data_IF_354865381878
#
_entry.id   IF_354865381878
#
_cell.length_a   1.000
_cell.length_b   1.000
_cell.length_c   1.000
_cell.angle_alpha   90.00
_cell.angle_beta   90.00
_cell.angle_gamma   90.00
#
_symmetry.space_group_name_H-M   'P 1'
#
loop_
_entity.id
_entity.type
_entity.pdbx_description
1 polymer ?
#
# COMPACT_ATOMS: atom_id res chain seq x y z
N UNK A 1 19.24 -13.12 20.68
CA UNK A 1 19.70 -11.93 20.06
C UNK A 1 21.24 -11.90 19.71
N UNK A 2 22.47 -12.44 18.79
CA UNK A 2 23.24 -12.11 18.74
C UNK A 2 23.82 -10.65 19.20
N UNK A 3 25.16 -11.09 20.18
CA UNK A 3 26.20 -10.06 20.65
C UNK A 3 26.87 -9.32 19.19
N UNK A 4 27.06 -7.56 19.34
CA UNK A 4 27.10 -7.39 18.34
C UNK A 4 29.10 -7.99 18.14
N UNK A 5 29.56 -8.37 16.91
CA UNK A 5 30.95 -8.75 16.41
C UNK A 5 31.70 -8.00 16.10
N UNK A 6 31.55 -6.57 16.50
CA UNK A 6 31.97 -5.54 15.55
C UNK A 6 31.96 -4.05 16.29
N UNK A 7 32.97 -2.95 15.92
CA UNK A 7 32.33 -1.51 16.34
C UNK A 7 31.33 -1.20 15.99
N UNK A 8 30.48 0.01 17.02
CA UNK A 8 29.50 0.38 16.57
C UNK A 8 29.72 1.33 15.90
N UNK A 9 28.95 1.17 14.87
CA UNK A 9 28.57 2.15 13.08
C UNK A 9 27.64 3.37 13.44
N UNK A 10 28.90 4.34 14.07
CA UNK A 10 28.54 5.83 13.83
C UNK A 10 27.52 6.00 12.72
N UNK A 11 26.66 6.38 12.26
CA UNK A 11 25.87 6.84 10.73
C UNK A 11 25.37 8.12 11.18
N UNK A 12 26.21 8.99 10.73
CA UNK A 12 26.46 10.66 10.60
C UNK A 12 25.65 10.68 9.43
N UNK A 13 24.49 11.14 9.25
CA UNK A 13 23.22 11.79 7.53
C UNK A 13 23.03 12.82 8.04
N UNK A 14 24.18 14.01 8.18
CA UNK A 14 23.54 15.56 8.05
C UNK A 14 23.84 15.68 6.54
N UNK A 15 22.46 15.75 6.02
CA UNK A 15 22.29 16.11 4.48
C UNK A 15 21.37 16.84 4.32
N UNK A 16 21.80 18.13 3.53
CA UNK A 16 20.35 18.76 3.33
C UNK A 16 20.35 18.72 1.97
N UNK A 17 19.23 17.99 1.32
CA UNK A 17 18.72 18.04 -0.39
C UNK A 17 17.90 19.22 -0.72
N UNK A 18 18.03 19.28 -1.25
CA UNK A 18 17.03 20.71 -2.30
C UNK A 18 16.32 20.10 -3.17
N UNK A 19 15.20 19.71 -3.33
CA UNK A 19 14.99 19.45 -5.16
C UNK A 19 13.88 20.12 -5.43
N UNK A 20 13.95 20.38 -6.95
CA UNK A 20 12.80 21.45 -7.57
C UNK A 20 11.70 20.00 -8.47
N UNK A 21 10.13 20.60 -8.53
CA UNK A 21 9.15 19.86 -8.77
C UNK A 21 8.29 20.96 -9.58
N UNK A 22 7.97 20.76 -10.84
CA UNK A 22 6.90 21.59 -11.54
C UNK A 22 6.42 20.64 -12.26
N UNK A 23 5.14 20.49 -11.95
CA UNK A 23 3.59 19.84 -12.96
C UNK A 23 2.98 20.87 -13.20
N UNK A 24 2.53 20.20 -14.58
CA UNK A 24 1.35 21.01 -15.43
C UNK A 24 0.88 20.00 -15.73
N UNK A 25 -0.98 20.29 -15.92
CA UNK A 25 -1.85 19.49 -15.95
C UNK A 25 -2.85 20.43 -16.74
N UNK A 26 -3.62 19.39 -17.96
CA UNK A 26 -5.03 20.18 -18.62
C UNK A 26 -6.08 18.76 -18.44
N UNK A 27 -7.11 18.80 -18.22
CA UNK A 27 -7.59 17.88 -18.39
C UNK A 27 -9.35 18.25 -18.77
N UNK A 28 -10.22 17.52 -19.32
CA UNK A 28 -11.32 17.62 -19.79
C UNK A 28 -12.68 16.55 -18.99
N UNK A 29 -13.59 16.93 -19.25
CA UNK A 29 -14.57 15.60 -18.80
C UNK A 29 -15.33 15.88 -20.20
N UNK A 30 -16.15 14.67 -20.97
CA UNK A 30 -16.84 15.04 -21.71
C UNK A 30 -17.93 14.29 -21.88
N UNK A 31 -19.16 14.36 -21.66
CA UNK A 31 -20.21 13.53 -21.43
C UNK A 31 -21.14 14.35 -22.58
N UNK A 32 -20.78 13.38 -23.60
CA UNK A 32 -22.36 13.02 -24.75
C UNK A 32 -23.46 12.97 -24.60
N UNK A 33 -23.80 12.13 -23.83
CA UNK A 33 -25.33 11.65 -23.89
C UNK A 33 -25.19 11.49 -21.83
N UNK A 34 -26.13 10.29 -21.27
CA UNK A 34 -26.50 9.75 -20.09
C UNK A 34 -25.78 8.64 -20.10
N UNK A 35 -25.31 8.16 -21.76
CA UNK A 35 -24.65 6.85 -20.79
C UNK A 35 -23.13 7.12 -21.27
N UNK A 36 -22.59 7.97 -21.39
CA UNK A 36 -20.72 7.58 -21.49
C UNK A 36 -20.40 9.25 -21.42
N UNK A 37 -19.61 9.30 -20.13
CA UNK A 37 -18.49 10.31 -19.93
C UNK A 37 -17.06 9.53 -20.05
N UNK A 38 -16.23 10.39 -21.12
CA UNK A 38 -15.04 10.92 -21.20
C UNK A 38 -14.26 11.61 -20.52
N UNK A 39 -13.34 11.03 -19.86
CA UNK A 39 -12.55 11.83 -19.02
C UNK A 39 -11.15 11.99 -19.81
N UNK A 40 -10.19 12.91 -20.35
CA UNK A 40 -9.17 13.08 -21.12
C UNK A 40 -8.34 14.38 -20.21
N UNK A 41 -7.25 13.45 -20.05
CA UNK A 41 -6.40 14.67 -19.46
C UNK A 41 -4.51 14.11 -20.04
N UNK A 42 -3.85 15.19 -19.94
CA UNK A 42 -2.55 15.06 -20.39
C UNK A 42 -1.85 15.73 -19.00
N UNK A 43 -0.65 15.32 -18.44
CA UNK A 43 0.26 15.66 -17.30
C UNK A 43 1.62 15.84 -17.99
N UNK A 44 2.57 17.26 -17.60
CA UNK A 44 3.51 17.40 -18.01
C UNK A 44 4.76 17.07 -16.16
N UNK A 45 5.56 16.46 -16.14
CA UNK A 45 6.29 16.46 -14.78
C UNK A 45 7.67 16.80 -15.52
N UNK A 46 8.37 17.97 -14.54
CA UNK A 46 9.81 17.88 -14.37
C UNK A 46 9.90 17.71 -12.64
N UNK A 47 11.24 17.49 -12.53
CA UNK A 47 11.71 16.88 -11.47
C UNK A 47 13.27 17.23 -11.37
N UNK A 48 13.85 18.20 -10.52
CA UNK A 48 14.75 18.31 -10.36
C UNK A 48 15.37 17.79 -9.25
N UNK A 49 16.06 16.78 -8.88
CA UNK A 49 16.92 16.51 -7.73
C UNK A 49 18.37 16.29 -7.36
N UNK A 50 18.74 14.92 -7.86
CA UNK A 50 20.37 14.43 -7.69
C UNK A 50 20.53 13.92 -9.56
N UNK A 51 19.01 14.16 -10.20
CA UNK A 51 19.05 14.30 -11.19
C UNK A 51 17.93 14.78 -12.01
N UNK A 52 18.11 15.22 -13.39
CA UNK A 52 16.82 16.20 -13.94
C UNK A 52 15.81 15.11 -14.45
N UNK A 53 15.09 14.57 -14.43
CA UNK A 53 13.78 13.63 -14.86
C UNK A 53 12.57 14.32 -15.25
N UNK A 54 11.77 13.85 -16.26
CA UNK A 54 10.45 14.32 -16.68
C UNK A 54 9.45 13.49 -17.57
N UNK A 55 8.36 13.34 -17.27
CA UNK A 55 7.86 13.09 -18.50
C UNK A 55 6.47 13.94 -18.43
N UNK A 56 5.93 13.61 -19.90
CA UNK A 56 4.18 13.73 -20.45
C UNK A 56 3.73 12.39 -20.25
N UNK A 57 2.25 12.66 -18.82
CA UNK A 57 1.71 11.44 -18.92
C UNK A 57 0.20 11.89 -19.28
N UNK A 58 -0.06 10.86 -20.41
CA UNK A 58 -1.02 11.20 -21.15
C UNK A 58 -2.31 10.07 -19.97
N UNK A 59 -3.45 10.41 -19.88
CA UNK A 59 -4.94 9.90 -19.26
C UNK A 59 -5.88 9.77 -20.09
N UNK A 60 -6.67 8.51 -19.77
CA UNK A 60 -8.10 8.44 -20.30
C UNK A 60 -8.95 7.54 -19.84
N UNK A 61 -9.93 8.19 -19.64
CA UNK A 61 -11.54 7.15 -18.50
C UNK A 61 -12.50 7.13 -19.45
N UNK A 62 -12.93 5.99 -19.62
CA UNK A 62 -14.20 5.96 -20.40
C UNK A 62 -15.39 5.14 -19.27
N UNK A 63 -16.07 5.78 -19.36
CA UNK A 63 -17.91 5.58 -18.31
C UNK A 63 -18.20 4.89 -19.13
N UNK A 64 -19.09 3.94 -18.82
CA UNK A 64 -20.55 3.21 -19.72
C UNK A 64 -21.43 3.46 -18.81
N UNK A 65 -22.42 4.10 -18.98
CA UNK A 65 -23.88 3.68 -17.55
C UNK A 65 -24.79 2.92 -18.45
N UNK A 66 -24.66 1.53 -18.24
CA UNK A 66 -25.71 0.66 -19.75
C UNK A 66 -27.16 0.91 -18.65
N UNK A 67 -27.44 1.42 -17.63
CA UNK A 67 -28.96 1.48 -16.70
C UNK A 67 -28.53 2.25 -15.68
N UNK A 68 -29.11 2.47 -14.96
CA UNK A 68 -29.22 3.31 -13.45
C UNK A 68 -28.10 2.24 -12.82
N UNK A 69 -28.44 1.11 -12.74
CA UNK A 69 -28.08 0.05 -11.97
C UNK A 69 -26.75 -0.62 -11.97
N UNK A 70 -26.29 -0.61 -13.47
CA UNK A 70 -24.94 -1.23 -14.58
C UNK A 70 -23.83 0.12 -14.74
N UNK A 71 -22.75 0.16 -14.58
CA UNK A 71 -22.08 1.27 -14.83
C UNK A 71 -20.62 0.16 -14.73
N UNK A 72 -20.24 0.92 -15.98
CA UNK A 72 -18.51 -0.32 -16.39
C UNK A 72 -18.02 1.24 -17.22
N UNK A 73 -16.63 0.63 -16.43
CA UNK A 73 -15.45 1.76 -16.88
C UNK A 73 -14.07 0.89 -17.59
N UNK A 74 -13.35 1.85 -18.28
CA UNK A 74 -12.41 1.44 -18.16
C UNK A 74 -10.94 2.32 -18.10
N UNK A 75 -10.07 2.69 -17.85
CA UNK A 75 -8.65 3.96 -17.52
C UNK A 75 -7.76 2.67 -18.19
N UNK A 76 -6.68 4.25 -19.01
CA UNK A 76 -5.47 3.84 -18.83
C UNK A 76 -4.70 5.28 -18.91
N UNK A 77 -3.93 5.26 -17.74
CA UNK A 77 -2.93 6.26 -17.76
C UNK A 77 -1.48 5.96 -17.86
N UNK A 78 -0.63 6.90 -17.69
CA UNK A 78 0.85 7.04 -18.01
C UNK A 78 1.16 7.61 -16.58
N UNK A 79 2.01 6.92 -16.01
CA UNK A 79 2.13 7.09 -14.44
C UNK A 79 3.90 7.68 -14.67
N UNK A 80 4.02 8.68 -13.40
CA UNK A 80 5.34 9.13 -12.96
C UNK A 80 5.35 9.82 -11.50
N UNK A 81 6.18 8.41 -11.16
CA UNK A 81 6.04 8.73 -9.72
C UNK A 81 7.99 8.98 -9.19
N UNK A 82 8.01 10.09 -8.90
CA UNK A 82 9.65 10.47 -8.58
C UNK A 82 9.88 10.18 -7.30
N UNK A 83 11.16 9.65 -6.58
CA UNK A 83 11.51 9.17 -5.63
C UNK A 83 11.08 10.18 -4.76
N UNK A 84 10.87 10.11 -3.56
CA UNK A 84 11.11 10.98 -2.46
C UNK A 84 12.29 11.51 -2.47
N UNK A 85 12.76 12.71 -1.59
CA UNK A 85 13.91 13.23 -1.45
C UNK A 85 14.81 12.31 -0.27
N UNK A 86 14.02 12.03 0.97
CA UNK A 86 14.52 10.88 2.05
C UNK A 86 15.11 9.63 1.33
N UNK A 87 14.79 9.04 0.20
CA UNK A 87 15.27 7.63 -0.61
C UNK A 87 16.00 8.00 -1.16
N UNK A 88 16.31 9.54 -1.73
CA UNK A 88 17.83 9.77 -2.43
C UNK A 88 18.54 10.37 -0.97
N UNK A 89 18.64 10.80 -0.05
CA UNK A 89 19.57 11.08 0.85
C UNK A 89 20.38 9.76 1.39
N UNK A 90 19.92 8.64 1.44
CA UNK A 90 20.39 7.51 2.27
C UNK A 90 21.08 6.78 0.87
N UNK A 91 21.14 7.45 -0.40
CA UNK A 91 22.62 6.86 -1.01
C UNK A 91 23.72 7.44 -0.97
N UNK A 92 23.69 8.11 -0.20
CA UNK A 92 25.13 9.16 0.25
C UNK A 92 25.67 8.86 1.08
N UNK A 93 24.89 7.54 2.33
CA UNK A 93 25.52 6.98 3.40
C UNK A 93 26.76 6.77 2.95
N UNK A 94 28.30 7.15 3.62
CA UNK A 94 29.91 6.60 3.82
C UNK A 94 29.73 5.51 4.42
N UNK A 95 29.47 4.55 3.76
CA UNK A 95 29.32 2.69 4.46
C UNK A 95 31.17 1.97 4.06
N UNK A 96 31.71 2.65 3.93
CA UNK A 96 33.55 2.54 3.41
C UNK A 96 34.00 1.92 4.83
N UNK A 97 34.81 1.13 4.27
CA UNK A 97 35.29 -0.07 5.74
C UNK A 97 34.06 -0.18 6.68
N UNK A 98 33.08 -0.43 6.79
CA UNK A 98 32.42 -0.92 7.98
C UNK A 98 31.37 -2.25 7.28
N UNK A 99 31.14 -2.95 7.68
CA UNK A 99 30.30 -4.06 7.51
C UNK A 99 28.90 -3.86 6.62
N UNK A 100 28.68 -2.83 6.50
CA UNK A 100 27.44 -2.63 5.63
C UNK A 100 27.69 -1.94 4.44
N UNK A 101 29.29 -1.71 4.19
CA UNK A 101 29.77 -1.59 2.89
C UNK A 101 29.14 -2.44 1.83
N UNK A 102 29.29 -2.16 1.03
CA UNK A 102 28.25 -2.95 0.00
C UNK A 102 29.52 -3.30 -1.10
N UNK A 103 28.94 -5.28 -1.07
CA UNK A 103 30.19 -5.45 -2.15
C UNK A 103 30.05 -5.08 -3.18
N UNK A 104 28.75 -4.40 -3.95
CA UNK A 104 28.74 -3.62 -5.08
C UNK A 104 28.93 -2.34 -4.99
N UNK A 105 29.92 -1.04 -5.53
CA UNK A 105 30.50 0.13 -5.42
C UNK A 105 29.23 1.22 -6.54
N UNK A 106 28.26 0.25 -7.16
CA UNK A 106 27.53 0.64 -8.66
C UNK A 106 26.38 0.94 -7.69
N UNK A 107 26.62 2.16 -6.99
CA UNK A 107 25.39 2.66 -6.25
C UNK A 107 24.78 3.63 -7.29
N UNK A 108 23.62 3.19 -8.34
CA UNK A 108 22.82 4.03 -9.04
C UNK A 108 21.89 4.60 -8.45
N UNK A 109 21.78 6.19 -8.24
CA UNK A 109 20.74 6.82 -8.10
C UNK A 109 19.43 6.50 -8.54
N UNK A 110 18.13 6.35 -7.18
CA UNK A 110 16.91 5.85 -7.73
C UNK A 110 16.54 6.97 -8.76
N UNK A 111 15.79 6.43 -10.03
CA UNK A 111 15.27 6.94 -10.63
C UNK A 111 13.63 7.08 -10.49
N UNK A 112 13.17 7.96 -10.77
CA UNK A 112 11.59 8.62 -11.26
C UNK A 112 11.14 7.18 -11.87
N UNK A 113 9.85 6.33 -11.45
CA UNK A 113 9.09 5.15 -11.56
C UNK A 113 8.08 5.50 -12.74
N UNK A 114 8.23 4.70 -14.05
CA UNK A 114 7.57 5.49 -15.27
C UNK A 114 6.51 4.00 -15.35
N UNK A 115 4.94 4.52 -15.36
CA UNK A 115 4.57 3.09 -15.58
C UNK A 115 3.19 3.47 -16.59
N UNK A 116 3.09 2.20 -17.19
CA UNK A 116 1.28 2.06 -17.56
C UNK A 116 0.66 1.45 -17.00
N UNK A 117 -0.32 1.94 -16.58
CA UNK A 117 -1.36 1.62 -15.62
C UNK A 117 -2.29 1.27 -16.53
N UNK A 118 -3.38 0.26 -16.76
CA UNK A 118 -4.28 -0.43 -17.10
C UNK A 118 -5.38 -0.96 -15.94
N UNK A 119 -7.33 -0.11 -15.85
CA UNK A 119 -8.05 -0.61 -15.19
C UNK A 119 -9.40 -1.21 -15.86
N UNK A 120 -9.84 -1.86 -15.70
CA UNK A 120 -11.58 -2.30 -16.13
C UNK A 120 -12.06 -2.26 -14.77
N UNK A 121 -13.23 -2.12 -14.67
CA UNK A 121 -14.22 -2.34 -13.41
C UNK A 121 -15.55 -2.00 -13.86
N UNK A 122 -16.24 -1.92 -13.06
CA UNK A 122 -17.78 -2.50 -12.98
C UNK A 122 -18.66 -1.84 -11.78
N UNK A 123 -19.31 -1.31 -11.43
CA UNK A 123 -20.38 -0.78 -10.49
C UNK A 123 -22.01 -1.85 -11.07
N UNK A 124 -22.68 -2.58 -10.00
CA UNK A 124 -23.75 -3.25 -10.00
C UNK A 124 -24.56 -3.17 -8.79
N UNK A 125 -25.92 -2.15 -9.04
CA UNK A 125 -27.22 -2.06 -8.02
C UNK A 125 -27.69 -3.58 -8.33
N UNK A 126 -27.56 -4.30 -7.47
CA UNK A 126 -27.97 -5.88 -7.29
C UNK A 126 -29.35 -5.62 -7.00
N UNK A 127 -29.58 -4.81 -5.88
CA UNK A 127 -31.13 -4.80 -5.86
C UNK A 127 -31.31 -3.49 -4.92
N UNK A 128 -32.03 -2.74 -4.90
CA UNK A 128 -32.00 -1.96 -3.20
C UNK A 128 -31.93 -1.89 -2.22
N UNK A 129 -31.01 -3.11 -1.69
CA UNK A 129 -30.23 -3.01 -0.58
C UNK A 129 -28.69 -3.82 -0.86
N UNK A 130 -28.24 -4.03 -2.35
CA UNK A 130 -27.06 -4.58 -2.17
C UNK A 130 -26.38 -3.68 -3.56
N UNK A 131 -25.47 -3.69 -3.53
CA UNK A 131 -24.05 -2.92 -4.21
C UNK A 131 -23.48 -4.00 -4.67
N UNK A 132 -22.28 -3.89 -5.94
CA UNK A 132 -21.20 -5.10 -5.59
C UNK A 132 -20.44 -3.65 -6.97
N UNK A 133 -18.80 -4.00 -6.58
CA UNK A 133 -18.18 -3.18 -7.65
C UNK A 133 -16.97 -3.96 -7.62
N UNK A 134 -16.71 -4.16 -8.85
CA UNK A 134 -15.40 -5.41 -9.23
C UNK A 134 -14.67 -4.73 -10.16
N UNK A 135 -12.98 -4.74 -9.88
CA UNK A 135 -11.97 -3.56 -10.39
C UNK A 135 -11.14 -4.84 -10.55
N UNK A 136 -10.46 -4.77 -12.18
CA UNK A 136 -9.06 -5.53 -12.31
C UNK A 136 -8.48 -4.51 -12.79
N UNK A 137 -6.81 -4.72 -12.67
CA UNK A 137 -5.82 -3.83 -12.89
C UNK A 137 -4.32 -4.22 -13.44
N UNK A 138 -3.89 -3.79 -13.89
CA UNK A 138 -2.28 -4.36 -14.74
C UNK A 138 -1.50 -3.07 -15.06
N UNK A 139 -0.55 -2.80 -13.82
CA UNK A 139 0.70 -1.69 -14.57
C UNK A 139 1.99 -2.39 -14.61
N UNK A 140 2.25 -2.14 -16.10
CA UNK A 140 3.90 -2.32 -16.03
C UNK A 140 4.55 -1.13 -15.86
N UNK A 141 5.98 -1.48 -15.14
CA UNK A 141 6.27 -0.34 -14.43
C UNK A 141 7.99 -0.31 -15.08
N UNK A 142 8.71 0.63 -15.61
CA UNK A 142 10.32 1.01 -15.71
C UNK A 142 10.39 1.24 -14.43
N UNK A 143 11.68 1.48 -13.82
CA UNK A 143 12.30 1.84 -12.36
C UNK A 143 11.63 1.35 -11.26
N UNK A 144 10.73 0.73 -11.62
CA UNK A 144 9.55 -0.10 -9.96
C UNK A 144 10.33 0.18 -9.06
N UNK A 145 10.32 0.80 -7.80
CA UNK A 145 10.51 1.22 -6.91
C UNK A 145 9.73 0.60 -4.86
N UNK A 146 10.30 -0.33 -4.74
CA UNK A 146 10.41 -0.87 -3.76
C UNK A 146 11.23 -0.58 -2.29
N UNK A 147 10.47 -0.60 -1.29
CA UNK A 147 10.68 0.04 0.20
C UNK A 147 11.46 -1.17 0.74
N UNK A 148 12.58 -0.55 1.32
CA UNK A 148 13.96 -1.82 2.14
C UNK A 148 13.91 -0.88 3.17
N UNK A 149 14.50 -1.79 4.78
CA UNK A 149 14.99 -1.90 5.76
C UNK A 149 16.50 -1.90 5.90
N UNK A 150 17.29 -0.83 6.17
CA UNK A 150 18.49 -0.69 6.54
C UNK A 150 19.31 -0.96 7.64
N UNK A 151 19.40 -2.63 7.41
CA UNK A 151 19.61 -3.78 8.38
C UNK A 151 18.93 -3.56 9.17
N UNK A 152 19.15 -3.87 10.56
CA UNK A 152 18.13 -3.94 11.97
C UNK A 152 18.02 -2.86 12.40
N UNK A 153 17.72 -1.64 11.60
CA UNK A 153 17.86 -0.30 12.16
C UNK A 153 16.20 0.01 11.31
N UNK A 154 15.20 1.14 12.56
CA UNK A 154 13.91 1.44 11.81
C UNK A 154 14.09 2.33 10.69
N UNK A 155 15.34 2.30 9.66
CA UNK A 155 15.51 3.38 8.54
C UNK A 155 15.11 2.90 7.51
N UNK A 156 13.88 3.02 6.72
CA UNK A 156 13.52 3.07 5.58
C UNK A 156 14.44 3.54 4.58
N UNK A 157 14.57 2.68 3.51
CA UNK A 157 15.18 3.26 2.14
C UNK A 157 14.83 2.58 1.01
N UNK A 158 14.80 2.86 -0.01
CA UNK A 158 14.12 2.60 -1.85
C UNK A 158 14.90 2.01 -2.09
N UNK A 159 15.00 0.94 -3.24
CA UNK A 159 15.31 0.19 -3.57
C UNK A 159 14.79 0.10 -4.88
N UNK A 160 15.14 0.31 -6.30
CA UNK A 160 14.45 0.19 -7.59
C UNK A 160 14.73 -0.83 -8.22
N UNK A 161 14.17 -1.74 -8.80
CA UNK A 161 13.83 -2.89 -9.87
C UNK A 161 14.36 -2.24 -11.65
N UNK A 162 14.63 -2.66 -12.44
CA UNK A 162 14.86 -2.17 -13.44
C UNK A 162 13.36 -2.05 -14.33
N UNK A 163 12.70 -3.03 -14.08
CA UNK A 163 11.11 -3.26 -14.68
C UNK A 163 10.54 -4.35 -14.14
N UNK A 164 9.43 -3.90 -13.64
CA UNK A 164 7.99 -4.95 -13.28
C UNK A 164 6.75 -4.82 -13.56
N UNK A 165 6.19 -5.37 -12.56
CA UNK A 165 4.35 -5.28 -13.33
C UNK A 165 3.69 -5.66 -11.80
N UNK A 166 2.73 -4.89 -11.96
CA UNK A 166 2.04 -5.09 -10.44
C UNK A 166 0.55 -5.29 -11.16
N UNK A 167 -0.45 -6.24 -10.75
CA UNK A 167 -1.32 -6.58 -11.07
C UNK A 167 -2.79 -7.60 -9.84
N UNK A 168 -4.09 -7.32 -10.26
CA UNK A 168 -4.79 -7.12 -9.26
C UNK A 168 -6.49 -7.49 -9.37
N UNK A 169 -7.58 -7.93 -8.88
CA UNK A 169 -8.51 -7.85 -8.75
C UNK A 169 -9.05 -7.62 -7.39
N UNK A 170 -9.89 -6.39 -7.28
CA UNK A 170 -10.89 -5.79 -5.94
C UNK A 170 -11.91 -5.98 -6.23
N UNK A 171 -12.55 -6.61 -5.33
CA UNK A 171 -14.10 -6.63 -5.28
C UNK A 171 -14.93 -6.19 -3.70
N UNK A 172 -15.70 -4.97 -3.80
CA UNK A 172 -16.53 -4.37 -2.65
C UNK A 172 -17.88 -4.78 -2.71
N UNK A 173 -18.75 -5.49 -1.83
CA UNK A 173 -19.35 -5.84 -1.75
C UNK A 173 -20.32 -4.48 -0.47
N UNK A 174 -21.79 -4.07 -0.74
CA UNK A 174 -22.41 -2.88 0.22
C UNK A 174 -23.28 -3.94 0.15
N UNK A 175 -24.25 -3.88 1.48
CA UNK A 175 -25.46 -4.83 2.20
C UNK A 175 -26.24 -3.85 2.60
N UNK A 176 -27.57 -3.41 2.62
CA UNK A 176 -28.43 -2.65 3.63
C UNK A 176 -29.59 -3.77 3.94
N UNK A 177 -28.70 -4.60 4.97
CA UNK A 177 -29.93 -5.66 5.36
C UNK A 177 -30.90 -5.00 5.99
N UNK A 178 -31.23 -4.55 6.64
CA UNK A 178 -32.16 -3.93 7.15
C UNK A 178 -31.88 -1.96 7.58
N UNK A 179 -32.77 -0.89 7.87
CA UNK A 179 -32.99 -0.11 8.27
C UNK A 179 -31.35 0.37 9.65
N UNK A 180 -31.54 -1.02 9.84
CA UNK A 180 -30.50 -0.63 11.07
C UNK A 180 -29.56 -1.57 11.27
N UNK A 181 -29.11 -2.37 10.12
CA UNK A 181 -28.09 -3.38 9.78
C UNK A 181 -27.56 -3.29 8.76
N UNK A 182 -26.46 -2.89 8.65
CA UNK A 182 -25.78 -2.56 7.24
C UNK A 182 -24.38 -3.21 7.54
N UNK A 183 -23.83 -3.96 6.16
CA UNK A 183 -22.79 -4.62 5.81
C UNK A 183 -22.26 -3.86 5.20
N UNK A 184 -20.50 -4.39 4.83
CA UNK A 184 -19.73 -4.10 4.07
C UNK A 184 -18.27 -4.95 3.69
N UNK A 185 -17.84 -5.29 2.66
CA UNK A 185 -16.81 -6.41 2.62
C UNK A 185 -15.74 -5.71 1.45
N UNK A 186 -14.99 -5.75 1.42
CA UNK A 186 -14.09 -5.70 0.47
C UNK A 186 -13.33 -7.45 -0.13
N UNK A 187 -12.48 -7.58 -0.79
CA UNK A 187 -11.90 -8.96 -1.16
C UNK A 187 -10.71 -8.12 -1.89
N UNK A 188 -9.27 -7.99 -1.79
CA UNK A 188 -8.50 -7.53 -2.79
C UNK A 188 -7.24 -9.25 -2.97
N UNK A 189 -7.00 -9.15 -4.58
CA UNK A 189 -5.91 -10.54 -5.38
C UNK A 189 -5.14 -9.65 -5.68
N UNK A 190 -3.88 -9.61 -5.59
CA UNK A 190 -2.41 -8.70 -5.89
C UNK A 190 -1.48 -9.28 -6.02
N UNK A 191 -0.60 -9.13 -7.05
CA UNK A 191 0.59 -9.64 -7.30
C UNK A 191 1.50 -8.66 -7.99
N UNK A 192 3.14 -8.57 -7.00
CA UNK A 192 3.62 -7.49 -7.91
C UNK A 192 4.78 -8.70 -8.11
N UNK A 193 5.86 -8.34 -9.00
CA UNK A 193 6.78 -8.52 -9.24
C UNK A 193 7.70 -7.87 -9.88
N UNK A 194 8.91 -7.60 -9.54
CA UNK A 194 10.21 -6.88 -9.78
C UNK A 194 11.25 -7.65 -10.94
N UNK A 195 11.79 -7.09 -11.31
CA UNK A 195 13.37 -7.45 -12.09
C UNK A 195 14.37 -6.67 -13.17
N UNK A 196 15.69 -7.62 -12.37
CA UNK A 196 17.28 -6.55 -12.65
C UNK A 196 17.38 -5.39 -11.33
N UNK A 197 18.21 -5.52 -10.98
CA UNK A 197 18.58 -4.26 -9.83
C UNK A 197 19.04 -3.29 -10.62
N UNK A 198 18.40 -1.87 -10.35
CA UNK A 198 18.52 -0.78 -10.77
C UNK A 198 19.42 0.10 -9.64
N UNK A 199 19.00 0.55 -8.02
CA UNK A 199 19.85 0.61 -7.41
C UNK A 199 19.34 0.48 -6.25
N UNK A 200 19.90 0.93 -5.21
CA UNK A 200 19.63 0.57 -3.80
C UNK A 200 21.06 -0.50 -3.84
N UNK A 201 21.63 -0.98 -3.96
CA UNK A 201 22.73 -2.54 -3.99
C UNK A 201 23.16 -2.03 -2.55
N UNK A 202 23.21 -1.30 -1.54
CA UNK A 202 23.79 -1.05 -0.18
C UNK A 202 22.93 -1.52 0.50
N UNK A 203 21.82 -2.12 0.29
CA UNK A 203 20.88 -2.33 1.33
C UNK A 203 20.84 -4.08 1.13
N UNK A 204 21.15 -4.47 0.00
CA UNK A 204 20.77 -5.94 -0.36
C UNK A 204 22.26 -7.05 0.02
N UNK A 205 22.23 -8.10 0.38
CA UNK A 205 23.22 -9.30 0.53
C UNK A 205 23.08 -9.33 -1.22
N UNK A 206 24.31 -10.33 -1.91
CA UNK A 206 25.02 -10.74 -2.92
C UNK A 206 23.80 -11.82 -3.53
N UNK A 207 23.14 -12.70 -2.77
CA UNK A 207 22.54 -13.48 -2.81
C UNK A 207 20.55 -12.67 -3.39
N UNK A 208 20.46 -12.03 -2.71
CA UNK A 208 19.16 -10.94 -3.02
C UNK A 208 19.58 -10.62 -4.41
N UNK A 209 19.94 -9.61 -4.81
CA UNK A 209 21.29 -9.19 -5.83
C UNK A 209 20.88 -9.98 -6.99
N UNK A 210 21.67 -11.18 -6.95
CA UNK A 210 21.61 -12.58 -7.76
C UNK A 210 20.04 -13.29 -7.79
N UNK A 211 19.44 -13.00 -6.68
CA UNK A 211 18.01 -13.60 -6.91
C UNK A 211 17.42 -12.41 -8.00
N UNK A 212 17.18 -11.51 -7.79
CA UNK A 212 16.60 -10.21 -8.46
C UNK A 212 17.47 -10.31 -10.11
N UNK A 213 18.45 -10.38 -10.33
CA UNK A 213 18.96 -10.46 -11.56
C UNK A 213 18.65 -11.62 -12.18
N UNK A 214 18.01 -12.64 -11.66
CA UNK A 214 18.08 -14.04 -12.05
C UNK A 214 16.67 -13.53 -13.15
N UNK A 215 16.38 -14.54 -14.40
CA UNK A 215 15.11 -14.78 -15.35
C UNK A 215 14.27 -14.49 -14.91
N UNK A 216 13.79 -15.04 -14.04
CA UNK A 216 12.39 -14.98 -12.90
C UNK A 216 12.39 -13.90 -12.51
N UNK A 217 12.90 -12.84 -11.42
CA UNK A 217 12.90 -12.29 -10.71
C UNK A 217 11.97 -12.38 -9.66
N UNK A 218 11.98 -11.13 -8.68
CA UNK A 218 11.28 -11.46 -7.46
C UNK A 218 9.99 -10.67 -7.19
N UNK A 219 9.37 -11.67 -5.93
CA UNK A 219 8.36 -10.77 -5.38
C UNK A 219 8.73 -9.40 -5.42
N UNK A 220 7.52 -8.80 -5.36
CA UNK A 220 7.28 -7.46 -4.11
C UNK A 220 8.04 -7.68 -2.56
N UNK A 221 8.50 -7.01 -1.88
CA UNK A 221 8.47 -7.06 -0.40
C UNK A 221 7.29 -7.10 0.29
N UNK A 222 6.87 -5.63 0.34
CA UNK A 222 5.27 -5.94 0.78
C UNK A 222 4.04 -6.14 0.08
N UNK A 223 4.07 -6.95 -0.49
CA UNK A 223 3.29 -7.49 -1.20
C UNK A 223 2.23 -8.69 -0.56
N UNK A 224 1.24 -8.65 0.35
CA UNK A 224 0.07 -9.62 0.24
C UNK A 224 -0.47 -10.16 -0.64
N UNK A 225 -0.60 -11.50 -0.88
CA UNK A 225 -1.54 -12.06 -2.59
C UNK A 225 -2.67 -11.53 -2.02
N UNK A 226 -4.07 -12.05 -0.79
CA UNK A 226 -4.85 -11.85 -0.72
C UNK A 226 -5.23 -11.38 1.19
N UNK A 227 -5.98 -9.85 0.68
CA UNK A 227 -6.37 -9.61 1.72
C UNK A 227 -7.99 -9.62 1.74
N UNK A 228 -8.58 -9.29 2.84
CA UNK A 228 -9.87 -8.75 2.71
C UNK A 228 -10.25 -8.60 4.12
N UNK A 229 -11.40 -7.49 3.82
CA UNK A 229 -12.10 -6.49 5.55
C UNK A 229 -13.59 -6.93 5.06
N UNK A 230 -14.22 -7.44 6.72
CA UNK A 230 -15.55 -6.85 6.29
C UNK A 230 -15.85 -6.00 7.60
N UNK A 231 -16.79 -4.88 7.43
CA UNK A 231 -17.59 -4.26 8.53
C UNK A 231 -18.87 -4.68 9.09
N UNK A 232 -19.66 -4.92 9.35
CA UNK A 232 -20.93 -5.14 10.15
C UNK A 232 -21.56 -4.05 11.35
N UNK A 233 -22.18 -3.26 10.63
CA UNK A 233 -22.33 -1.93 11.98
C UNK A 233 -24.37 -2.55 12.25
N UNK A 234 -24.75 -3.03 13.47
CA UNK A 234 -25.96 -2.89 13.64
C UNK A 234 -26.34 -1.82 14.75
N UNK A 235 -27.24 -0.96 14.81
CA UNK A 235 -27.83 0.08 15.41
C UNK A 235 -28.37 -0.50 16.16
N UNK A 236 -28.03 -0.83 17.32
CA UNK A 236 -29.19 -1.86 18.45
C UNK A 236 -30.24 -0.92 19.03
N UNK A 237 -30.22 0.27 19.59
CA UNK A 237 -31.04 1.20 19.72
C UNK A 237 -31.12 2.19 19.03
N UNK A 238 -32.10 3.47 19.22
CA UNK A 238 -31.73 4.66 18.79
C UNK A 238 -30.65 5.68 18.94
N UNK A 239 -30.00 5.17 19.85
CA UNK A 239 -28.74 5.67 20.49
C UNK A 239 -27.42 4.66 20.69
N UNK A 240 -27.29 3.85 20.39
CA UNK A 240 -26.69 2.85 20.34
C UNK A 240 -26.14 1.80 19.49
N UNK A 241 -25.10 1.96 18.87
CA UNK A 241 -24.54 1.14 17.53
C UNK A 241 -23.33 0.28 17.85
N UNK A 242 -23.31 -1.19 17.83
CA UNK A 242 -22.36 -1.89 17.68
C UNK A 242 -21.79 -2.62 16.18
N UNK A 243 -19.99 -2.14 16.42
CA UNK A 243 -19.58 -2.49 14.88
C UNK A 243 -18.51 -3.41 15.13
N UNK A 244 -18.69 -4.63 14.47
CA UNK A 244 -17.84 -5.87 14.18
C UNK A 244 -17.01 -5.37 12.88
N UNK A 245 -15.67 -5.48 12.82
CA UNK A 245 -14.77 -5.49 11.68
C UNK A 245 -13.71 -6.93 11.66
N UNK A 246 -13.82 -7.66 11.04
CA UNK A 246 -12.80 -8.14 10.56
C UNK A 246 -11.78 -8.28 9.23
N UNK A 247 -10.53 -8.25 9.21
CA UNK A 247 -9.42 -7.96 8.63
C UNK A 247 -8.38 -9.39 8.42
N UNK A 248 -8.13 -10.19 7.18
CA UNK A 248 -7.83 -11.30 6.88
C UNK A 248 -6.44 -10.72 5.94
N UNK A 249 -5.28 -11.08 6.05
CA UNK A 249 -4.15 -10.61 5.23
C UNK A 249 -3.28 -12.25 5.15
N UNK A 250 -2.75 -13.02 4.08
CA UNK A 250 -2.47 -13.94 3.29
C UNK A 250 -0.82 -13.68 4.08
N UNK A 251 -0.37 -12.95 4.64
CA UNK A 251 1.33 -12.51 4.79
C UNK A 251 1.89 -11.93 3.74
N UNK A 252 2.86 -11.41 4.63
CA UNK A 252 3.92 -10.39 3.05
C UNK A 252 4.70 -11.09 3.06
N UNK A 253 5.55 -11.18 1.58
CA UNK A 253 6.31 -12.05 1.28
C UNK A 253 7.89 -12.19 2.12
N UNK A 254 7.94 -13.75 1.66
CA UNK A 254 9.27 -14.05 2.63
C UNK A 254 10.19 -15.00 1.66
N UNK A 255 11.23 -15.69 2.06
CA UNK A 255 11.36 -16.85 1.98
C UNK A 255 11.97 -17.58 3.38
N UNK A 256 11.88 -18.87 3.14
CA UNK A 256 12.51 -20.27 3.78
C UNK A 256 14.36 -20.39 3.44
N UNK A 257 15.24 -20.41 4.66
CA UNK A 257 16.31 -20.34 4.46
C UNK A 257 17.01 -21.63 3.25
N UNK A 258 17.83 -20.30 2.92
CA UNK A 258 18.20 -21.33 1.55
C UNK A 258 17.12 -21.20 0.22
N UNK A 259 16.37 -20.90 0.15
CA UNK A 259 15.18 -20.41 -1.11
C UNK A 259 15.50 -19.14 -1.48
N UNK A 260 14.85 -19.17 -2.54
CA UNK A 260 14.50 -18.08 -3.63
C UNK A 260 14.01 -16.82 -2.67
N UNK A 261 14.98 -15.40 -2.64
CA UNK A 261 14.14 -13.97 -1.79
C UNK A 261 12.81 -14.01 -2.59
N UNK A 262 12.06 -13.45 -1.70
CA UNK A 262 10.27 -13.43 -1.62
C UNK A 262 9.50 -14.66 -2.37
N UNK A 263 10.02 -15.52 -2.15
CA UNK A 263 9.74 -16.83 -2.73
C UNK A 263 8.02 -17.42 -2.09
N UNK A 264 8.26 -17.22 -0.51
CA UNK A 264 6.76 -17.83 0.11
C UNK A 264 6.35 -16.67 0.58
N UNK A 265 5.16 -17.09 1.43
CA UNK A 265 4.48 -15.62 2.27
C UNK A 265 4.48 -16.25 4.16
N UNK A 266 4.93 -14.85 4.63
CA UNK A 266 4.80 -15.31 6.48
C UNK A 266 2.94 -15.74 6.44
N UNK A 267 3.43 -16.38 7.52
CA UNK A 267 1.72 -16.86 8.00
C UNK A 267 0.76 -15.71 8.06
N UNK A 268 -0.71 -16.53 7.13
CA UNK A 268 -1.77 -15.81 7.36
C UNK A 268 -2.32 -15.85 9.02
N UNK A 269 -2.92 -14.17 9.02
CA UNK A 269 -3.96 -14.01 10.22
C UNK A 269 -5.21 -13.27 9.61
N UNK A 270 -5.83 -13.57 10.78
CA UNK A 270 -7.70 -13.03 10.53
C UNK A 270 -7.76 -11.98 12.05
N UNK A 271 -8.13 -10.71 11.72
CA UNK A 271 -8.15 -9.81 13.19
C UNK A 271 -9.40 -9.71 13.63
N UNK A 272 -10.28 -9.58 14.37
CA UNK A 272 -11.69 -9.00 14.93
C UNK A 272 -11.32 -8.16 15.70
N UNK A 273 -12.07 -7.09 15.42
CA UNK A 273 -12.17 -6.09 16.26
C UNK A 273 -13.95 -5.64 16.55
N UNK A 274 -14.13 -5.24 17.34
CA UNK A 274 -15.67 -4.63 18.34
C UNK A 274 -15.58 -3.04 18.69
N UNK A 275 -16.48 -2.53 18.54
CA UNK A 275 -16.63 -1.35 18.97
C UNK A 275 -17.95 -1.43 19.24
N UNK A 276 -18.72 -0.52 20.41
CA UNK A 276 -19.87 0.00 20.74
C UNK A 276 -19.68 1.40 21.21
N UNK A 277 -20.82 2.13 21.04
CA UNK A 277 -20.92 3.78 20.80
C UNK A 277 -22.77 3.77 21.22
N UNK A 278 -22.59 4.80 21.96
CA UNK A 278 -23.55 5.64 22.80
C UNK A 278 -23.36 6.90 22.70
N UNK A 279 -24.68 8.02 22.38
CA UNK A 279 -25.10 8.65 22.24
C UNK A 279 -25.47 9.54 22.88
N UNK A 280 -25.47 10.62 24.02
CA UNK A 280 -26.33 11.08 25.19
C UNK A 280 -26.26 12.00 24.10
N UNK A 281 -27.75 12.43 24.19
CA UNK A 281 -27.86 13.70 24.04
C UNK A 281 -27.72 14.87 25.11
N UNK A 282 -27.12 15.91 25.21
CA UNK A 282 -27.03 16.64 26.11
C UNK A 282 -28.60 17.80 26.22
N UNK A 283 -28.92 18.45 27.25
CA UNK A 283 -29.48 19.55 27.82
C UNK A 283 -29.84 21.05 27.00
N UNK A 284 -28.45 21.15 25.97
CA UNK A 284 -28.35 22.56 25.38
C UNK A 284 -28.06 22.04 23.92
N UNK A 285 -28.71 23.54 22.97
CA UNK A 285 -28.94 23.05 21.98
C UNK A 285 -28.73 22.06 20.60
N UNK A 286 -28.85 21.36 20.88
CA UNK A 286 -28.38 20.19 19.56
C UNK A 286 -27.07 19.47 20.22
N UNK A 287 -26.68 19.55 21.17
CA UNK A 287 -25.14 19.68 21.45
C UNK A 287 -25.50 17.80 21.89
N UNK A 288 -24.49 17.26 21.63
CA UNK A 288 -24.65 15.20 22.05
C UNK A 288 -23.38 14.99 22.48
N UNK A 289 -23.01 14.04 23.31
CA UNK A 289 -21.87 13.56 23.57
C UNK A 289 -21.88 11.76 23.27
N UNK A 290 -20.74 11.98 22.05
CA UNK A 290 -20.79 10.17 21.98
C UNK A 290 -19.31 9.60 23.07
N UNK A 291 -20.00 8.08 24.01
CA UNK A 291 -19.21 7.46 24.37
C UNK A 291 -19.23 6.22 23.44
N UNK A 292 -17.68 5.99 23.34
CA UNK A 292 -17.08 4.72 22.36
C UNK A 292 -16.14 3.62 23.38
N UNK A 293 -16.58 2.14 23.27
CA UNK A 293 -15.43 1.57 24.00
C UNK A 293 -15.12 0.57 22.81
N UNK A 294 -13.76 0.44 22.76
CA UNK A 294 -13.40 -0.27 21.18
C UNK A 294 -12.37 -1.48 21.51
N UNK A 295 -12.81 -2.70 21.40
CA UNK A 295 -11.58 -4.08 21.47
C UNK A 295 -11.37 -4.14 20.36
N UNK A 296 -10.12 -3.71 19.96
CA UNK A 296 -8.71 -4.26 18.56
C UNK A 296 -8.01 -5.83 19.40
N UNK A 297 -8.05 -6.60 18.58
CA UNK A 297 -7.61 -8.07 18.38
C UNK A 297 -8.65 -8.41 19.25
N UNK A 298 -9.91 -8.67 19.00
CA UNK A 298 -10.91 -9.59 20.01
C UNK A 298 -10.77 -10.86 20.63
N UNK A 299 -10.28 -11.59 19.52
CA UNK A 299 -9.47 -13.06 19.98
C UNK A 299 -8.01 -13.22 20.57
N UNK A 300 -7.20 -12.04 20.84
CA UNK A 300 -5.62 -11.75 21.33
C UNK A 300 -5.25 -12.82 20.64
N UNK A 301 -5.02 -12.60 18.95
CA UNK A 301 -4.48 -13.51 18.01
C UNK A 301 -3.28 -13.18 18.09
N UNK A 302 -1.90 -13.55 18.29
CA UNK A 302 -0.91 -13.33 18.11
C UNK A 302 -0.32 -13.49 16.44
N UNK A 303 -0.06 -12.97 15.84
CA UNK A 303 0.86 -12.97 14.65
C UNK A 303 1.73 -11.86 14.30
N UNK A 304 2.51 -11.58 13.26
CA UNK A 304 3.68 -11.24 12.70
C UNK A 304 2.87 -10.52 11.87
N UNK A 305 2.83 -8.82 11.69
CA UNK A 305 2.80 -8.13 9.95
C UNK A 305 3.96 -8.62 9.54
N UNK A 306 5.24 -8.81 9.74
CA UNK A 306 5.84 -9.00 8.68
C UNK A 306 7.29 -10.02 9.64
N UNK A 307 7.75 -11.15 9.10
CA UNK A 307 8.46 -11.67 9.19
C UNK A 307 9.79 -11.67 8.48
N UNK A 308 10.60 -10.22 9.33
CA UNK A 308 12.46 -10.44 9.18
C UNK A 308 12.93 -10.89 8.62
N UNK A 309 12.88 -12.54 8.14
CA UNK A 309 14.16 -13.47 7.35
C UNK A 309 13.40 -13.77 6.04
N UNK A 310 13.81 -13.90 5.46
CA UNK A 310 13.99 -14.04 4.06
C UNK A 310 13.24 -12.89 3.42
N UNK A 311 12.80 -11.68 3.38
CA UNK A 311 12.32 -10.46 2.37
C UNK A 311 13.68 -9.94 2.21
N UNK A 312 13.31 -8.87 1.04
CA UNK A 312 14.28 -7.67 0.48
C UNK A 312 15.02 -7.30 1.56
N UNK A 313 16.29 -7.21 1.73
CA UNK A 313 16.98 -6.59 2.91
C UNK A 313 16.70 -7.12 4.12
N UNK A 314 17.79 -7.14 5.21
CA UNK A 314 17.52 -7.35 6.07
C UNK A 314 16.44 -6.84 7.39
N UNK A 315 15.37 -7.18 7.15
CA UNK A 315 14.04 -7.02 8.15
C UNK A 315 14.08 -7.77 9.52
N UNK A 316 13.36 -6.41 10.32
CA UNK A 316 12.97 -6.69 11.97
C UNK A 316 11.51 -7.24 11.22
N UNK A 317 11.52 -9.02 12.03
CA UNK A 317 10.16 -9.20 13.12
C UNK A 317 9.33 -8.09 13.24
N UNK A 318 8.53 -7.59 12.84
CA UNK A 318 7.31 -6.82 13.96
C UNK A 318 5.98 -8.02 14.12
N UNK A 319 5.50 -7.86 15.57
CA UNK A 319 4.36 -8.50 16.06
C UNK A 319 3.33 -7.76 15.57
N UNK A 320 2.31 -8.21 15.52
CA UNK A 320 0.83 -7.47 15.09
C UNK A 320 0.51 -7.04 16.71
N UNK A 321 -0.65 -5.83 16.98
CA UNK A 321 -1.28 -4.97 18.17
C UNK A 321 -1.48 -6.54 19.06
N UNK A 322 -1.36 -6.85 20.05
CA UNK A 322 -1.85 -7.48 21.31
C UNK A 322 -3.61 -6.96 21.36
N UNK A 323 -4.37 -7.83 22.11
CA UNK A 323 -5.71 -7.44 22.35
C UNK A 323 -5.37 -5.77 23.17
N UNK A 324 -6.50 -5.04 22.76
CA UNK A 324 -6.27 -3.50 23.69
C UNK A 324 -7.48 -2.88 23.23
N UNK A 325 -8.02 -2.16 24.66
CA UNK A 325 -8.57 -1.42 24.86
C UNK A 325 -8.87 -0.29 24.74
N UNK A 326 -9.69 0.56 24.37
CA UNK A 326 -9.91 2.11 23.76
C UNK A 326 -11.08 2.97 24.27
N UNK A 327 -11.34 4.11 25.25
CA UNK A 327 -11.96 4.31 25.46
C UNK A 327 -12.33 5.59 25.05
N UNK A 328 -13.61 6.20 24.36
CA UNK A 328 -13.96 7.17 23.42
C UNK A 328 -14.69 8.32 23.92
N UNK A 329 -14.21 9.49 23.81
CA UNK A 329 -15.34 10.66 24.37
C UNK A 329 -15.45 11.80 23.38
N UNK A 330 -16.27 11.96 22.78
CA UNK A 330 -16.47 13.14 21.72
C UNK A 330 -17.58 13.71 21.95
N UNK A 331 -17.75 14.88 21.89
CA UNK A 331 -18.32 16.08 22.12
C UNK A 331 -18.79 16.91 20.87
N UNK A 332 -20.08 16.99 20.50
CA UNK A 332 -20.47 17.74 19.26
C UNK A 332 -21.31 18.81 19.83
N UNK A 333 -21.10 20.11 19.72
CA UNK A 333 -21.50 21.22 19.96
C UNK A 333 -22.25 22.42 18.89
#
# INVERSE_FOLDING_TARGET
MGNPTGPVLGLDADNRLIGYRQEFWIQDQWSPNDHWTFNLGVRADAVQYQRHEGQISPRVGITYKADPANVFHIYYGRQFTPPNLEAISFAKLNTAGTKAAPEDTTNNTVRAERAHYFEVGSYHALSRWATLQLTGYYKLANYLSDAGQFGTTPLLNYFAFERGWTRGIDGALKLQITDNLTARGNVAWGQCKGYGLQSGHILLEAAEIADINSKGGVHCDHQQTLTSSAVVVYRFLERTTITGQTLFASGLRTAEEGAKTNSTHSPSYTIYNMSLTYVIPLPWDNQKLLLGFDVVNLLDQQYLINQGEGSIGLGVSHAGMPRSFFFRGQWFF
#
